data_IF_891136067484
#
_entry.id   IF_891136067484
#
_cell.length_a   1.000
_cell.length_b   1.000
_cell.length_c   1.000
_cell.angle_alpha   90.00
_cell.angle_beta   90.00
_cell.angle_gamma   90.00
#
_symmetry.space_group_name_H-M   'P 1'
#
loop_
_entity.id
_entity.type
_entity.pdbx_description
1 polymer ?
#
# COMPACT_ATOMS: atom_id res chain seq x y z
N UNK A 1 -18.24 5.47 -10.70
CA UNK A 1 -16.86 5.89 -10.83
C UNK A 1 -16.84 5.22 -11.89
N UNK A 2 -16.82 5.77 -13.43
CA UNK A 2 -16.25 5.08 -14.87
C UNK A 2 -14.69 4.74 -14.21
N UNK A 3 -14.34 3.37 -13.97
CA UNK A 3 -12.70 3.29 -13.85
C UNK A 3 -12.63 2.72 -15.75
N UNK A 4 -13.16 2.85 -15.97
CA UNK A 4 -12.46 2.45 -17.73
C UNK A 4 -11.46 3.79 -17.93
N UNK A 5 -10.04 2.75 -17.65
CA UNK A 5 -8.72 3.60 -17.81
C UNK A 5 -8.49 3.56 -19.77
N UNK A 6 -7.68 4.61 -20.44
CA UNK A 6 -7.76 4.68 -21.57
C UNK A 6 -6.92 3.34 -21.96
N UNK A 7 -7.43 2.90 -23.57
CA UNK A 7 -7.07 1.98 -23.91
C UNK A 7 -5.55 1.91 -24.38
N UNK A 8 -5.05 3.47 -24.82
CA UNK A 8 -3.33 3.34 -24.84
C UNK A 8 -3.14 2.99 -23.26
N UNK A 9 -3.59 3.43 -21.98
CA UNK A 9 -2.71 3.39 -20.76
C UNK A 9 -1.82 1.89 -20.52
N UNK A 10 -0.68 2.40 -19.86
CA UNK A 10 0.59 2.09 -19.52
C UNK A 10 0.87 2.62 -18.23
N UNK A 11 1.58 1.61 -17.44
CA UNK A 11 2.08 1.92 -16.17
C UNK A 11 3.31 2.74 -16.27
N UNK A 12 3.01 3.99 -15.13
CA UNK A 12 3.99 5.43 -15.39
C UNK A 12 5.72 5.19 -14.53
N UNK A 13 5.13 4.22 -13.68
CA UNK A 13 6.35 3.51 -12.83
C UNK A 13 7.23 3.16 -13.54
N UNK A 14 8.50 3.09 -13.33
CA UNK A 14 9.95 2.68 -13.32
C UNK A 14 9.69 1.04 -13.38
N UNK A 15 10.32 0.25 -14.54
CA UNK A 15 10.57 -1.03 -14.46
C UNK A 15 11.48 -1.43 -13.36
N UNK A 16 11.69 -2.48 -12.97
CA UNK A 16 12.08 -2.53 -12.45
C UNK A 16 13.35 -2.46 -12.84
N UNK A 17 14.57 -2.51 -12.29
CA UNK A 17 15.99 -2.57 -12.11
C UNK A 17 16.76 -3.88 -12.60
N UNK A 18 15.93 -5.01 -11.89
CA UNK A 18 16.97 -5.94 -12.02
C UNK A 18 16.13 -6.90 -13.29
N UNK A 19 15.36 -6.29 -14.00
CA UNK A 19 14.63 -6.82 -14.98
C UNK A 19 14.04 -8.41 -14.39
N UNK A 20 13.52 -9.37 -14.95
CA UNK A 20 13.06 -10.33 -14.20
C UNK A 20 13.48 -11.44 -13.26
N UNK A 21 14.79 -10.88 -12.86
CA UNK A 21 15.67 -11.50 -11.50
C UNK A 21 15.21 -10.86 -10.49
N UNK A 22 15.32 -12.21 -9.27
CA UNK A 22 15.04 -11.89 -8.00
C UNK A 22 16.36 -11.42 -7.11
N UNK A 23 15.78 -10.23 -6.73
CA UNK A 23 17.35 -9.59 -5.82
C UNK A 23 18.24 -10.44 -5.31
N UNK A 24 19.68 -10.74 -5.57
CA UNK A 24 20.78 -11.12 -4.65
C UNK A 24 20.95 -10.30 -3.43
N UNK A 25 21.39 -10.69 -2.08
CA UNK A 25 22.45 -10.50 -1.10
C UNK A 25 22.75 -8.58 -1.60
N UNK A 26 23.49 -8.79 -2.66
CA UNK A 26 24.20 -7.19 -3.00
C UNK A 26 22.97 -6.69 -3.18
N UNK A 27 21.99 -6.50 -3.80
CA UNK A 27 21.14 -5.92 -4.21
C UNK A 27 20.36 -5.29 -3.36
N UNK A 28 19.47 -6.29 -2.28
CA UNK A 28 19.20 -5.96 -0.86
C UNK A 28 19.98 -5.04 0.47
N UNK A 29 21.44 -4.81 0.01
CA UNK A 29 22.32 -4.54 0.66
C UNK A 29 22.82 -2.78 -0.02
N UNK A 30 22.33 -2.99 -1.15
CA UNK A 30 22.40 -1.51 -2.26
C UNK A 30 20.91 -0.27 -2.16
N UNK A 31 19.99 -1.12 -1.69
CA UNK A 31 18.59 -0.60 -2.20
C UNK A 31 18.56 0.14 -0.77
N UNK A 32 19.46 -0.54 0.57
CA UNK A 32 19.51 0.29 2.12
C UNK A 32 20.29 1.86 1.28
N UNK A 33 21.09 1.95 0.99
CA UNK A 33 22.15 2.85 0.59
C UNK A 33 21.49 4.06 -0.69
N UNK A 34 20.73 3.05 -1.62
CA UNK A 34 20.39 4.31 -3.13
C UNK A 34 19.58 5.31 -2.40
N UNK A 35 18.72 5.07 -1.30
CA UNK A 35 17.98 6.33 -1.18
C UNK A 35 16.63 6.51 -2.18
N UNK A 36 16.45 5.29 -2.98
CA UNK A 36 15.40 5.30 -3.94
C UNK A 36 14.42 4.50 -2.74
N UNK A 37 13.83 4.80 -2.55
CA UNK A 37 12.15 4.43 -2.41
C UNK A 37 11.57 4.00 -3.21
N UNK A 38 10.78 2.99 -2.53
CA UNK A 38 9.70 2.50 -3.92
C UNK A 38 8.59 3.44 -4.33
N UNK A 39 8.57 3.60 -5.68
CA UNK A 39 7.28 4.78 -6.35
C UNK A 39 6.39 3.95 -5.85
N UNK A 40 5.28 5.20 -5.72
CA UNK A 40 3.57 4.45 -5.62
C UNK A 40 3.31 3.74 -6.76
N UNK A 41 2.14 2.65 -6.42
CA UNK A 41 1.33 2.08 -7.50
C UNK A 41 0.21 2.74 -7.56
N UNK A 42 -0.03 3.64 -8.40
CA UNK A 42 -1.20 4.28 -8.95
C UNK A 42 -1.21 4.38 -10.37
N UNK A 43 -3.02 4.45 -10.51
CA UNK A 43 -3.16 4.61 -11.80
C UNK A 43 -2.40 5.88 -12.63
N UNK A 44 -2.59 7.03 -12.90
CA UNK A 44 -1.96 8.29 -12.86
C UNK A 44 -0.59 9.01 -11.90
N UNK A 45 0.47 8.91 -12.99
CA UNK A 45 1.48 9.84 -11.95
C UNK A 45 1.71 10.39 -11.02
N UNK A 46 0.47 11.54 -10.82
CA UNK A 46 0.14 12.86 -9.70
C UNK A 46 -1.34 12.09 -9.45
N UNK A 47 -1.29 12.86 -7.65
CA UNK A 47 -2.36 12.69 -6.79
C UNK A 47 -4.26 13.06 -7.67
N UNK A 48 -3.39 14.24 -8.19
CA UNK A 48 -4.36 15.35 -9.07
C UNK A 48 -5.35 14.37 -10.07
N UNK A 49 -4.15 13.75 -10.82
CA UNK A 49 -4.83 12.75 -11.65
C UNK A 49 -5.71 11.46 -11.12
N UNK A 50 -5.34 11.14 -10.23
CA UNK A 50 -5.88 9.66 -9.68
C UNK A 50 -7.24 10.14 -8.63
N UNK A 51 -7.65 11.33 -8.61
CA UNK A 51 -8.51 12.24 -7.72
C UNK A 51 -9.93 11.16 -8.07
N UNK A 52 -11.07 10.80 -7.20
CA UNK A 52 -11.88 9.97 -7.36
C UNK A 52 -11.48 9.08 -8.20
N UNK A 53 -10.49 8.25 -8.72
CA UNK A 53 -10.52 7.43 -9.49
C UNK A 53 -10.29 5.87 -8.39
N UNK A 54 -9.74 5.52 -7.33
CA UNK A 54 -9.49 5.11 -6.44
C UNK A 54 -10.16 4.79 -5.32
N UNK A 55 -10.76 3.48 -5.41
CA UNK A 55 -11.65 2.55 -4.39
C UNK A 55 -10.96 2.41 -3.04
N UNK A 56 -10.08 1.82 -3.36
CA UNK A 56 -8.68 1.43 -2.15
C UNK A 56 -7.74 2.64 -2.13
N UNK A 57 -7.18 3.08 -1.37
CA UNK A 57 -5.48 3.46 -0.88
C UNK A 57 -4.98 2.12 -0.26
N UNK A 58 -4.16 1.47 -0.59
CA UNK A 58 -3.17 0.84 0.21
C UNK A 58 -1.93 1.28 0.73
N UNK A 59 -2.06 1.39 2.06
CA UNK A 59 -1.04 2.18 2.48
C UNK A 59 0.18 1.22 3.86
N UNK A 60 0.97 1.13 3.24
CA UNK A 60 2.02 -0.27 3.72
C UNK A 60 2.95 0.97 4.73
N UNK A 61 3.89 0.58 5.91
CA UNK A 61 4.56 1.33 7.15
C UNK A 61 5.80 2.34 5.95
N UNK A 62 6.46 0.85 5.77
CA UNK A 62 7.67 1.56 4.86
C UNK A 62 8.13 0.20 3.74
N UNK A 63 8.97 0.49 2.39
CA UNK A 63 9.64 -0.35 1.76
C UNK A 63 10.73 -1.27 2.49
N UNK A 64 10.45 -2.83 2.07
CA UNK A 64 11.47 -2.97 2.66
C UNK A 64 12.87 -3.28 1.22
N UNK A 65 13.72 -3.78 1.77
CA UNK A 65 15.13 -3.77 0.98
C UNK A 65 15.00 -4.83 -0.52
N UNK A 66 13.78 -5.28 -0.24
CA UNK A 66 13.56 -6.52 -1.21
C UNK A 66 12.60 -5.18 -2.08
N UNK A 67 11.35 -4.95 -0.97
CA UNK A 67 10.71 -4.11 -2.31
C UNK A 67 11.22 -2.98 -2.97
N UNK A 68 12.34 -2.61 -2.35
CA UNK A 68 13.32 -0.90 -2.93
C UNK A 68 13.53 -1.59 -4.08
N UNK A 69 14.36 -3.08 -3.68
CA UNK A 69 15.18 -3.65 -4.90
C UNK A 69 14.45 -3.98 -6.31
N UNK A 70 13.59 -4.56 -6.22
CA UNK A 70 12.50 -4.81 -7.76
C UNK A 70 11.46 -3.85 -8.02
N UNK A 71 11.74 -2.48 -7.11
CA UNK A 71 10.52 -1.49 -7.31
C UNK A 71 8.73 -2.21 -7.05
N UNK A 72 8.65 -3.14 -6.26
CA UNK A 72 7.14 -3.51 -6.29
C UNK A 72 7.02 -3.98 -5.00
N UNK A 73 5.49 -3.14 -4.25
CA UNK A 73 5.14 -3.43 -3.52
C UNK A 73 4.70 -4.83 -2.12
N UNK A 74 5.54 -5.07 -1.40
CA UNK A 74 5.30 -6.39 -0.90
C UNK A 74 5.87 -7.60 -1.30
N UNK A 75 6.91 -7.31 -2.23
CA UNK A 75 7.77 -8.17 -3.13
C UNK A 75 8.63 -9.17 -2.29
N UNK A 76 8.91 -9.07 -1.09
CA UNK A 76 9.58 -10.00 -0.25
C UNK A 76 8.73 -11.36 -0.05
N UNK A 77 9.27 -12.79 -0.67
CA UNK A 77 9.15 -14.05 -0.25
C UNK A 77 8.23 -14.25 1.23
N UNK A 78 6.85 -14.86 1.32
CA UNK A 78 6.63 -14.81 2.55
C UNK A 78 5.73 -14.07 3.28
N UNK A 79 5.94 -12.67 2.25
CA UNK A 79 4.88 -11.72 3.00
C UNK A 79 3.27 -12.40 2.25
N UNK A 80 2.48 -12.28 3.33
CA UNK A 80 1.43 -12.35 2.84
C UNK A 80 0.00 -11.75 2.06
N UNK A 81 0.66 -11.00 1.61
CA UNK A 81 -0.74 -9.32 1.21
C UNK A 81 -1.09 -9.84 -0.20
N UNK A 82 -0.31 -10.28 -1.07
CA UNK A 82 -0.56 -10.52 -2.51
C UNK A 82 -2.01 -11.48 -2.51
N UNK A 83 -1.19 -12.58 -1.60
CA UNK A 83 -2.09 -14.05 -1.80
C UNK A 83 -3.30 -13.96 -0.87
N UNK A 84 -3.21 -12.80 0.06
CA UNK A 84 -4.79 -12.67 1.15
C UNK A 84 -5.48 -11.69 0.42
N UNK A 85 -4.97 -11.02 -0.28
CA UNK A 85 -5.80 -10.25 -1.65
C UNK A 85 -6.83 -11.05 -2.97
N UNK A 86 -5.69 -12.06 -3.70
CA UNK A 86 -6.49 -13.12 -3.96
C UNK A 86 -7.35 -13.96 -3.48
N UNK A 87 -6.97 -14.24 -2.40
CA UNK A 87 -7.84 -15.63 -1.41
C UNK A 87 -9.51 -14.47 -1.44
N UNK A 88 -9.34 -13.40 -1.03
CA UNK A 88 -10.24 -12.08 -0.65
C UNK A 88 -11.08 -12.30 -2.05
N UNK A 89 -10.82 -12.31 -3.17
CA UNK A 89 -11.01 -12.41 -4.69
C UNK A 89 -11.18 -10.94 -5.29
N UNK A 90 -10.57 -10.04 -4.42
CA UNK A 90 -10.11 -8.38 -4.67
C UNK A 90 -9.25 -8.45 -5.94
N UNK A 91 -8.26 -9.66 -6.22
CA UNK A 91 -7.67 -9.83 -7.31
C UNK A 91 -7.40 -10.94 -8.30
N UNK A 92 -7.90 -11.37 -9.10
CA UNK A 92 -8.30 -12.45 -9.99
C UNK A 92 -7.17 -14.01 -9.69
N UNK A 93 -5.55 -12.79 -9.51
CA UNK A 93 -4.95 -14.54 -9.53
C UNK A 93 -3.94 -13.69 -8.42
N UNK A 94 -3.06 -14.44 -7.82
CA UNK A 94 -2.07 -13.58 -6.64
C UNK A 94 -1.12 -13.35 -7.93
N UNK A 95 -0.87 -11.68 -8.02
CA UNK A 95 0.29 -10.95 -7.85
C UNK A 95 1.51 -11.73 -7.14
N UNK A 96 2.96 -11.88 -8.81
CA UNK A 96 4.12 -12.29 -7.77
C UNK A 96 4.85 -11.04 -8.29
N UNK A 97 4.64 -9.90 -7.12
CA UNK A 97 5.88 -9.11 -6.96
C UNK A 97 7.49 -8.91 -6.73
N UNK A 98 7.35 -10.71 -6.68
CA UNK A 98 9.27 -10.88 -6.36
C UNK A 98 10.36 -10.55 -6.97
N UNK A 99 9.96 -9.91 -8.28
CA UNK A 99 10.53 -9.72 -9.34
C UNK A 99 10.35 -8.43 -10.16
N UNK A 100 9.58 -7.82 -9.37
CA UNK A 100 8.62 -6.58 -9.97
C UNK A 100 7.41 -6.42 -10.26
N UNK A 101 6.09 -5.27 -10.74
CA UNK A 101 5.14 -5.56 -10.84
C UNK A 101 5.20 -6.05 -12.56
N UNK A 102 4.14 -6.78 -13.44
CA UNK A 102 3.80 -7.16 -14.24
C UNK A 102 2.90 -6.12 -15.30
N UNK A 103 2.81 -4.93 -16.23
CA UNK A 103 2.23 -4.44 -16.79
C UNK A 103 0.86 -4.42 -16.79
N UNK A 104 0.55 -6.06 -16.66
CA UNK A 104 -0.97 -6.49 -17.00
C UNK A 104 -1.58 -6.44 -15.46
N UNK A 105 -0.50 -6.69 -14.28
CA UNK A 105 -0.72 -6.87 -12.75
C UNK A 105 -1.31 -4.84 -12.43
N UNK A 106 -0.22 -4.11 -13.14
CA UNK A 106 -0.79 -2.91 -12.71
C UNK A 106 -1.87 -2.31 -13.29
N UNK A 107 -1.96 -2.67 -14.91
CA UNK A 107 -3.19 -2.21 -15.29
C UNK A 107 -4.60 -3.09 -14.56
N UNK A 108 -4.39 -4.17 -14.41
CA UNK A 108 -5.84 -4.73 -13.37
C UNK A 108 -5.86 -4.09 -11.83
N UNK A 109 -4.75 -3.56 -11.18
CA UNK A 109 -5.18 -2.64 -10.05
C UNK A 109 -5.50 -1.02 -10.49
N UNK A 110 -5.28 -0.83 -10.83
CA UNK A 110 -5.68 -0.05 -11.86
C UNK A 110 -7.20 0.34 -12.16
N UNK A 111 -7.36 -0.88 -12.78
CA UNK A 111 -9.06 -0.84 -13.31
C UNK A 111 -9.97 -1.05 -12.06
N UNK A 112 -9.48 -1.96 -11.27
CA UNK A 112 -10.12 -2.32 -9.76
C UNK A 112 -10.06 -1.09 -9.07
N UNK A 113 -9.22 -0.31 -9.34
CA UNK A 113 -9.73 1.08 -8.38
C UNK A 113 -8.24 1.03 -7.02
N UNK A 114 -7.23 0.37 -7.10
CA UNK A 114 -6.16 -0.33 -6.20
C UNK A 114 -5.21 0.78 -6.13
N UNK A 115 -5.36 1.25 -5.31
CA UNK A 115 -3.70 2.26 -4.92
C UNK A 115 -2.87 1.74 -4.02
N UNK A 116 -1.56 1.87 -3.47
CA UNK A 116 -0.90 1.46 -3.15
C UNK A 116 0.26 2.30 -2.95
N UNK A 117 0.26 2.90 -1.47
CA UNK A 117 1.54 3.74 -0.98
C UNK A 117 2.07 3.29 0.27
N UNK A 118 3.17 4.11 0.80
CA UNK A 118 3.36 3.85 2.07
C UNK A 118 3.50 4.87 2.76
N UNK A 119 3.48 5.02 4.39
CA UNK A 119 3.54 5.89 5.51
C UNK A 119 4.96 7.02 5.36
N UNK A 120 6.23 6.08 4.92
CA UNK A 120 7.42 6.34 5.16
C UNK A 120 8.27 5.91 3.45
N UNK A 121 8.94 6.79 2.98
CA UNK A 121 9.08 6.43 1.56
C UNK A 121 11.00 6.02 1.49
N UNK A 122 11.41 5.94 2.54
CA UNK A 122 12.79 5.28 3.45
C UNK A 122 13.02 3.49 3.54
N UNK A 123 13.64 2.98 2.59
CA UNK A 123 13.39 1.58 2.86
C UNK A 123 14.70 1.83 3.97
N UNK A 124 13.86 0.45 5.09
CA UNK A 124 14.45 0.23 5.99
C UNK A 124 14.59 -1.36 6.54
N UNK A 125 15.24 -2.11 6.64
CA UNK A 125 15.47 -3.54 6.95
C UNK A 125 14.42 -4.15 7.84
N UNK A 126 14.39 -3.35 8.94
CA UNK A 126 12.73 -3.65 9.99
C UNK A 126 12.10 -2.30 9.61
N UNK A 127 10.66 -2.51 10.10
CA UNK A 127 9.65 -0.97 10.50
C UNK A 127 10.31 -0.17 11.83
N UNK A 128 10.58 -1.04 12.40
CA UNK A 128 10.69 -0.81 14.04
C UNK A 128 12.11 0.06 14.11
N UNK A 129 13.24 0.14 13.06
CA UNK A 129 13.90 1.12 12.72
C UNK A 129 13.43 2.52 12.14
N UNK A 130 12.15 2.41 12.07
CA UNK A 130 11.51 3.95 11.67
C UNK A 130 11.49 4.82 13.44
N UNK A 131 11.36 6.45 13.11
CA UNK A 131 11.08 7.27 14.40
C UNK A 131 9.94 7.47 14.45
N UNK A 132 9.34 7.71 15.53
CA UNK A 132 8.77 8.18 15.80
C UNK A 132 7.88 9.61 14.94
N UNK A 133 9.36 10.04 14.68
CA UNK A 133 9.28 11.65 13.62
C UNK A 133 8.81 11.35 12.98
N UNK A 134 9.65 10.35 11.78
CA UNK A 134 9.35 10.03 10.47
C UNK A 134 7.91 9.49 10.63
N UNK A 135 7.32 8.22 11.51
CA UNK A 135 6.12 7.88 11.24
C UNK A 135 4.50 9.08 11.43
N UNK A 136 5.10 10.03 12.25
CA UNK A 136 4.37 11.18 12.41
C UNK A 136 4.23 12.31 10.85
N UNK A 137 5.52 12.36 10.56
CA UNK A 137 5.55 13.57 9.30
C UNK A 137 5.19 12.56 7.94
N UNK A 138 5.27 10.88 8.10
CA UNK A 138 4.48 10.03 7.04
C UNK A 138 2.85 10.43 7.13
N UNK A 139 2.63 10.41 8.30
CA UNK A 139 1.07 10.46 8.75
C UNK A 139 0.36 11.85 8.59
N UNK A 140 0.90 12.91 9.03
CA UNK A 140 1.10 14.15 8.33
C UNK A 140 0.90 14.28 7.09
N UNK A 141 1.47 13.73 6.05
CA UNK A 141 1.24 14.18 4.67
C UNK A 141 0.46 13.06 4.06
N UNK A 142 0.07 11.83 4.24
CA UNK A 142 -0.81 11.56 3.87
C UNK A 142 -2.20 11.94 3.87
N UNK A 143 -2.65 12.63 5.18
CA UNK A 143 -3.67 13.56 4.81
C UNK A 143 -3.79 14.69 3.89
N UNK A 144 -2.60 15.03 3.65
CA UNK A 144 -2.53 15.75 2.79
C UNK A 144 -3.22 14.90 0.91
N UNK A 145 -2.61 14.35 0.78
CA UNK A 145 -2.43 13.42 -0.45
C UNK A 145 -3.95 12.47 -0.15
N UNK A 146 -4.51 12.50 0.67
CA UNK A 146 -5.87 11.73 0.53
C UNK A 146 -6.32 12.62 0.64
N UNK A 147 -6.92 14.08 1.15
CA UNK A 147 -7.29 15.21 0.56
C UNK A 147 -7.52 15.58 -0.82
N UNK A 148 -6.28 15.31 -1.72
CA UNK A 148 -6.57 15.33 -3.53
C UNK A 148 -6.97 13.66 -3.89
N UNK A 149 -6.25 12.68 -3.49
CA UNK A 149 -6.56 11.54 -3.97
C UNK A 149 -8.18 11.39 -3.90
N UNK A 150 -9.09 11.25 -2.63
CA UNK A 150 -10.21 10.96 -2.37
C UNK A 150 -10.42 9.62 -2.35
N UNK A 151 -9.64 8.31 -1.91
CA UNK A 151 -10.33 7.46 -1.92
C UNK A 151 -11.25 7.01 -1.38
N UNK A 152 -12.38 6.22 -1.77
CA UNK A 152 -13.06 5.56 -1.38
C UNK A 152 -12.99 4.88 0.32
N UNK A 153 -11.94 4.31 0.72
CA UNK A 153 -11.19 3.86 1.68
C UNK A 153 -9.66 3.76 1.93
N UNK A 154 -9.05 4.05 3.05
CA UNK A 154 -7.38 4.13 3.29
C UNK A 154 -6.91 3.01 4.08
N UNK A 155 -6.62 2.00 3.64
CA UNK A 155 -6.55 1.29 4.18
C UNK A 155 -4.53 0.64 4.97
N UNK A 156 -4.47 1.17 6.10
CA UNK A 156 -2.76 1.16 6.32
C UNK A 156 -2.40 0.06 7.00
N UNK A 157 -1.86 -0.65 6.74
CA UNK A 157 -1.54 -1.73 7.20
C UNK A 157 -0.10 -1.84 8.34
N UNK A 158 -0.38 -1.81 9.45
CA UNK A 158 0.19 -2.50 10.59
C UNK A 158 0.12 -1.53 11.98
N UNK A 159 -0.94 -1.91 12.80
CA UNK A 159 -1.32 -0.87 14.06
C UNK A 159 -0.36 -0.08 14.38
N UNK A 160 0.65 -0.53 14.75
CA UNK A 160 2.11 -0.25 15.76
C UNK A 160 2.16 1.33 15.09
N UNK A 161 2.14 0.87 13.85
CA UNK A 161 3.01 2.07 12.98
C UNK A 161 1.79 3.46 12.86
N UNK A 162 0.18 2.94 12.85
CA UNK A 162 -1.12 3.96 12.59
C UNK A 162 -1.26 4.51 14.04
N UNK A 163 -0.92 3.69 15.06
CA UNK A 163 -0.78 4.47 16.25
C UNK A 163 -0.17 5.41 16.67
N UNK A 164 1.41 5.29 16.18
CA UNK A 164 2.35 6.33 16.57
C UNK A 164 1.76 7.52 15.10
N UNK A 165 1.98 6.95 13.96
CA UNK A 165 1.65 8.28 12.51
C UNK A 165 0.54 8.71 12.72
N UNK A 166 -0.85 8.81 13.67
CA UNK A 166 -1.41 9.73 13.74
C UNK A 166 -2.19 9.93 15.31
N UNK A 167 -1.07 9.57 16.01
CA UNK A 167 -0.86 10.34 17.85
C UNK A 167 -2.59 9.38 18.73
N UNK A 168 -2.96 8.54 17.73
CA UNK A 168 -3.81 7.50 18.29
C UNK A 168 -3.39 6.08 19.38
N UNK A 169 -2.91 6.09 20.39
CA UNK A 169 -2.50 5.14 21.42
C UNK A 169 -3.17 4.03 21.20
N UNK A 170 -4.74 4.27 21.78
CA UNK A 170 -5.49 3.34 21.80
C UNK A 170 -6.14 2.71 20.49
N UNK A 171 -5.77 3.05 19.32
CA UNK A 171 -6.54 2.69 18.35
C UNK A 171 -6.50 1.04 18.13
N UNK A 172 -7.94 0.60 17.61
CA UNK A 172 -8.02 -1.04 17.42
C UNK A 172 -8.04 -1.06 15.85
N UNK A 173 -7.83 -2.41 15.64
CA UNK A 173 -7.95 -2.55 14.13
C UNK A 173 -9.92 -2.67 14.00
N UNK A 174 -9.50 -2.52 12.47
CA UNK A 174 -10.82 -1.80 12.42
C UNK A 174 -11.10 -0.77 11.54
N UNK A 175 -12.46 0.02 11.13
CA UNK A 175 -12.73 1.14 11.32
C UNK A 175 -12.37 2.59 12.24
N UNK A 176 -11.64 3.73 11.87
CA UNK A 176 -11.36 4.64 12.46
C UNK A 176 -11.85 5.94 12.43
N UNK A 177 -12.27 6.88 13.57
CA UNK A 177 -12.70 7.95 13.30
C UNK A 177 -11.83 9.09 12.31
N UNK A 178 -12.42 9.73 11.94
CA UNK A 178 -11.74 10.95 10.60
C UNK A 178 -11.83 12.40 11.24
N UNK A 179 -12.84 12.20 12.14
CA UNK A 179 -12.72 13.78 12.61
C UNK A 179 -12.20 14.71 13.18
N UNK A 180 -11.09 13.78 14.01
CA UNK A 180 -9.90 14.71 14.38
C UNK A 180 -9.02 15.51 13.59
N UNK A 181 -8.90 14.64 12.20
CA UNK A 181 -7.83 15.09 10.75
C UNK A 181 -8.88 16.40 9.71
N UNK A 182 -8.27 17.15 10.02
CA UNK A 182 -8.18 18.75 9.11
C UNK A 182 -7.97 18.17 8.01
N UNK A 183 -8.79 18.31 6.37
CA UNK A 183 -8.54 17.95 5.34
C UNK A 183 -9.57 16.29 4.97
N UNK A 184 -9.25 15.55 5.85
CA UNK A 184 -9.89 14.29 5.81
C UNK A 184 -10.72 14.73 4.87
N UNK A 185 -11.19 13.88 3.27
CA UNK A 185 -12.22 13.94 3.15
C UNK A 185 -13.67 13.15 3.66
N UNK A 186 -15.22 13.91 3.84
CA UNK A 186 -16.18 13.51 4.59
C UNK A 186 -16.33 12.12 4.43
N UNK A 187 -16.19 11.72 2.99
CA UNK A 187 -16.68 10.32 2.00
C UNK A 187 -15.30 9.16 2.09
N UNK A 188 -14.16 9.33 2.62
CA UNK A 188 -13.06 8.47 2.69
C UNK A 188 -13.15 8.19 3.96
N UNK A 189 -12.95 6.74 4.24
CA UNK A 189 -13.11 5.83 5.62
C UNK A 189 -11.49 5.68 5.77
N UNK A 190 -11.61 5.72 7.06
CA UNK A 190 -10.17 4.86 7.37
C UNK A 190 -9.96 3.32 8.24
N UNK A 191 -9.00 3.09 7.61
CA UNK A 191 -9.14 1.44 8.60
C UNK A 191 -7.39 0.92 8.79
N UNK A 192 -7.40 1.02 10.07
CA UNK A 192 -6.17 0.16 10.55
C UNK A 192 -6.28 -1.54 10.23
N UNK A 193 -5.18 -1.64 9.95
CA UNK A 193 -5.24 -2.84 9.23
C UNK A 193 -3.81 -4.06 10.11
N UNK A 194 -3.56 -5.43 9.96
CA UNK A 194 -2.70 -6.19 10.75
C UNK A 194 -1.59 -5.70 9.62
N UNK A 195 -0.12 -5.63 10.05
CA UNK A 195 0.75 -6.20 8.98
C UNK A 195 0.77 -7.52 8.47
N UNK A 196 1.05 -7.66 7.21
CA UNK A 196 0.64 -8.70 6.36
C UNK A 196 2.25 -9.43 6.22
N UNK A 197 3.29 -9.13 6.99
CA UNK A 197 4.36 -9.44 7.16
C UNK A 197 4.33 -10.92 7.54
N UNK A 198 5.31 -12.10 7.04
CA UNK A 198 5.01 -13.57 7.55
C UNK A 198 5.75 -13.63 9.15
N UNK A 199 6.24 -12.32 9.73
CA UNK A 199 6.61 -12.16 11.41
C UNK A 199 5.82 -12.29 11.98
N UNK A 200 4.36 -11.62 11.68
CA UNK A 200 3.50 -11.28 12.32
C UNK A 200 2.65 -12.71 12.52
N UNK A 201 3.06 -13.29 13.94
CA UNK A 201 2.66 -15.16 13.97
C UNK A 201 0.34 -14.68 14.17
N UNK A 202 0.20 -13.61 14.22
CA UNK A 202 -1.33 -13.74 14.68
C UNK A 202 -2.43 -13.50 13.68
N UNK A 203 -1.49 -13.32 12.30
CA UNK A 203 -2.14 -13.34 11.09
C UNK A 203 -1.77 -14.37 10.04
N UNK A 204 -3.14 -14.96 9.56
CA UNK A 204 -2.53 -16.33 8.74
C UNK A 204 -3.47 -15.55 7.45
N UNK A 205 -3.30 -16.28 6.01
CA UNK A 205 -3.48 -15.65 4.92
C UNK A 205 -5.05 -15.46 4.80
N UNK A 206 -6.05 -16.66 5.67
CA UNK A 206 -7.06 -16.28 5.70
C UNK A 206 -7.32 -15.16 7.16
N UNK A 207 -7.31 -15.19 7.96
CA UNK A 207 -7.53 -13.77 8.82
C UNK A 207 -7.14 -12.50 8.05
N UNK A 208 -6.37 -12.63 7.40
CA UNK A 208 -5.91 -11.42 6.09
C UNK A 208 -7.23 -11.00 4.98
N UNK A 209 -7.44 -12.21 4.51
CA UNK A 209 -8.33 -12.07 3.59
C UNK A 209 -9.77 -11.58 3.91
N UNK A 210 -10.04 -12.02 5.01
CA UNK A 210 -11.50 -11.94 6.12
C UNK A 210 -11.64 -10.32 6.36
N UNK A 211 -10.70 -9.73 6.50
CA UNK A 211 -10.08 -8.27 6.92
C UNK A 211 -10.28 -7.63 5.42
N UNK A 212 -9.37 -8.10 4.33
CA UNK A 212 -9.84 -7.36 3.00
C UNK A 212 -11.02 -7.42 2.39
N UNK A 213 -11.71 -8.31 2.53
CA UNK A 213 -13.08 -8.42 2.23
C UNK A 213 -14.11 -7.75 2.95
N UNK A 214 -14.23 -7.44 4.30
CA UNK A 214 -15.01 -6.37 4.68
C UNK A 214 -14.28 -4.71 4.51
N UNK A 215 -13.12 -4.56 4.09
CA UNK A 215 -12.37 -3.54 3.66
C UNK A 215 -12.91 -2.57 2.02
N UNK A 216 -13.29 -4.36 1.23
CA UNK A 216 -13.90 -3.92 0.12
C UNK A 216 -15.08 -4.01 -0.25
N UNK A 217 -15.93 -4.70 0.90
CA UNK A 217 -17.32 -4.23 0.84
C UNK A 217 -17.48 -2.84 1.59
N UNK A 218 -16.82 -2.30 2.16
CA UNK A 218 -17.13 -0.81 2.97
C UNK A 218 -17.10 0.19 1.85
N UNK A 219 -15.27 -0.26 0.76
CA UNK A 219 -15.65 0.70 -0.42
C UNK A 219 -16.59 0.84 -1.30
N UNK A 220 -17.70 -0.21 -1.27
CA UNK A 220 -18.51 -0.73 -2.34
C UNK A 220 -19.63 0.36 -1.70
N UNK A 221 -20.05 1.07 -0.84
CA UNK A 221 -20.84 1.54 -0.46
C UNK A 221 -20.70 2.87 -1.07
N UNK A 222 -21.95 3.83 -1.45
CA UNK A 222 -21.56 5.16 -1.64
C UNK A 222 -21.20 6.12 -1.11
#
# INVERSE_FOLDING_TARGET
>A
MSTALPVDWKPWRSATPLGNQRPTKTDLADSLHSGLGREDVLPFPTDEQCADTLRILIVGINPSPWTAAVNAPFARPGNRFWRSLATAGITPHTVDASRGLSNDDERMLAESGLGITNLVTKPTARADELTADELRAGGSHLVERVAVLQPRVVAILGITAFRTAFSMPHASLGPQSTETFAGWPPNTQLWAMPNPSGLNAHESIQTLAEKWTAVWDASSTP
#
